data_IF_923330553630
#
_entry.id   IF_923330553630
#
_cell.length_a   1.000
_cell.length_b   1.000
_cell.length_c   1.000
_cell.angle_alpha   90.00
_cell.angle_beta   90.00
_cell.angle_gamma   90.00
#
_symmetry.space_group_name_H-M   'P 1'
#
loop_
_entity.id
_entity.type
_entity.pdbx_description
1 polymer ?
#
# COMPACT_ATOMS: atom_id res chain seq x y z
N UNK A 1 14.06 22.53 -18.92
CA UNK A 1 13.45 21.12 -19.81
C UNK A 1 12.62 20.16 -18.21
N UNK A 2 13.91 20.39 -16.94
CA UNK A 2 13.15 19.17 -15.99
C UNK A 2 11.58 19.70 -15.39
N UNK A 3 11.03 18.60 -15.22
CA UNK A 3 9.98 18.57 -15.17
C UNK A 3 8.66 18.75 -15.75
N UNK A 4 8.86 18.76 -16.82
CA UNK A 4 7.87 18.91 -18.26
C UNK A 4 7.16 17.14 -18.32
N UNK A 5 5.93 17.29 -18.41
CA UNK A 5 5.35 15.99 -18.78
C UNK A 5 4.88 15.79 -20.22
N UNK A 6 5.26 14.67 -21.19
CA UNK A 6 5.50 14.62 -22.37
C UNK A 6 3.50 14.39 -23.04
N UNK A 7 2.84 15.09 -23.40
CA UNK A 7 1.39 14.79 -23.95
C UNK A 7 1.90 13.56 -24.24
N UNK A 8 2.36 13.14 -25.54
CA UNK A 8 2.14 12.55 -26.36
C UNK A 8 2.05 10.95 -25.27
N UNK A 9 3.11 10.58 -24.12
CA UNK A 9 3.34 9.31 -23.36
C UNK A 9 3.41 9.72 -22.42
N UNK A 10 3.03 10.62 -21.08
CA UNK A 10 2.78 11.29 -19.72
C UNK A 10 3.91 10.87 -18.81
N UNK A 11 4.94 10.66 -19.75
CA UNK A 11 5.93 10.88 -19.22
C UNK A 11 7.16 11.82 -18.56
N UNK A 12 6.77 11.99 -17.16
CA UNK A 12 7.61 13.26 -16.77
C UNK A 12 9.49 13.26 -16.99
N UNK A 13 9.74 14.35 -17.44
CA UNK A 13 11.07 14.09 -17.50
C UNK A 13 11.93 14.95 -16.76
N UNK A 14 12.28 13.80 -15.92
CA UNK A 14 13.32 13.99 -14.79
C UNK A 14 14.58 12.76 -14.95
N UNK A 15 15.08 13.16 -13.35
CA UNK A 15 16.34 11.87 -13.61
C UNK A 15 15.68 10.85 -13.05
N UNK A 16 16.59 9.45 -13.85
CA UNK A 16 15.85 8.47 -13.67
C UNK A 16 15.93 7.96 -11.86
N UNK A 17 16.62 8.49 -11.33
CA UNK A 17 16.96 8.23 -9.73
C UNK A 17 15.34 8.27 -9.13
N UNK A 18 14.50 8.92 -9.28
CA UNK A 18 13.35 9.13 -9.16
C UNK A 18 12.07 7.44 -8.68
N UNK A 19 12.71 6.78 -9.87
CA UNK A 19 12.10 5.60 -9.80
C UNK A 19 12.13 4.54 -8.79
N UNK A 20 13.29 5.14 -8.01
CA UNK A 20 13.26 4.04 -6.71
C UNK A 20 12.87 4.70 -5.63
N UNK A 21 12.00 5.81 -5.41
CA UNK A 21 11.18 6.66 -4.63
C UNK A 21 9.97 6.82 -4.94
N UNK A 22 9.21 6.83 -5.59
CA UNK A 22 8.01 7.02 -6.55
C UNK A 22 7.16 5.70 -6.27
N UNK A 23 5.91 5.42 -5.40
CA UNK A 23 5.46 4.46 -5.05
C UNK A 23 3.63 4.56 -5.98
N UNK A 24 3.86 3.03 -6.36
CA UNK A 24 2.35 3.08 -6.47
C UNK A 24 1.58 2.07 -6.11
N UNK A 25 0.40 2.20 -6.01
CA UNK A 25 -0.71 1.06 -5.13
C UNK A 25 -1.64 0.72 -6.58
N UNK A 26 -2.13 -0.24 -5.88
CA UNK A 26 -3.30 -1.55 -6.27
C UNK A 26 -4.47 -1.13 -5.60
N UNK A 27 -5.73 -0.80 -6.58
CA UNK A 27 -6.94 -0.88 -5.58
C UNK A 27 -7.62 -2.03 -5.60
N UNK A 28 -7.82 -2.47 -4.21
CA UNK A 28 -9.06 -3.77 -4.22
C UNK A 28 -10.08 -3.74 -4.17
N UNK A 29 -10.46 -4.71 -4.84
CA UNK A 29 -12.11 -5.04 -4.99
C UNK A 29 -13.08 -4.87 -4.25
N UNK A 30 -12.28 -5.54 -2.66
CA UNK A 30 -12.93 -5.79 -1.40
C UNK A 30 -11.62 -4.90 -0.75
N UNK A 31 -11.67 -5.24 0.71
CA UNK A 31 -10.74 -4.98 1.46
C UNK A 31 -10.32 -6.17 2.31
N UNK A 32 -9.13 -5.85 2.65
CA UNK A 32 -8.26 -7.15 3.19
C UNK A 32 -7.33 -6.46 4.70
N UNK A 33 -7.52 -7.43 5.39
CA UNK A 33 -6.31 -7.29 7.03
C UNK A 33 -4.88 -7.34 6.23
N UNK A 34 -4.20 -6.61 6.97
CA UNK A 34 -2.51 -6.83 6.67
C UNK A 34 -2.42 -8.23 7.76
N UNK A 35 -1.99 -9.16 7.44
CA UNK A 35 -1.76 -10.18 8.13
C UNK A 35 -0.94 -10.22 9.38
N UNK A 36 -0.13 -8.81 9.62
CA UNK A 36 0.67 -8.88 10.84
C UNK A 36 -0.22 -8.24 12.27
N UNK A 37 -1.34 -7.61 11.58
CA UNK A 37 -2.42 -7.32 13.21
C UNK A 37 -3.60 -8.58 12.90
N UNK A 38 -3.83 -9.32 12.29
CA UNK A 38 -4.34 -10.48 11.86
C UNK A 38 -3.59 -11.60 12.81
N UNK A 39 -2.43 -12.20 12.58
CA UNK A 39 -1.94 -13.35 12.54
C UNK A 39 -0.47 -13.05 13.70
N UNK A 40 -0.31 -11.52 14.15
CA UNK A 40 0.12 -11.23 15.32
C UNK A 40 0.15 -11.95 16.45
N UNK A 41 1.10 -12.16 17.50
CA UNK A 41 1.05 -12.33 18.85
C UNK A 41 1.30 -11.12 19.49
N UNK A 42 0.24 -10.98 20.75
CA UNK A 42 -1.10 -10.75 20.47
C UNK A 42 -1.90 -10.08 19.06
N UNK A 43 -2.98 -10.84 18.93
CA UNK A 43 -3.57 -10.04 17.80
C UNK A 43 -4.25 -8.73 18.11
N UNK A 44 -3.94 -8.08 17.67
CA UNK A 44 -4.25 -6.73 17.20
C UNK A 44 -6.06 -6.57 17.17
N UNK A 45 -6.52 -7.23 15.82
CA UNK A 45 -7.58 -7.32 15.48
C UNK A 45 -8.46 -7.93 16.19
N UNK A 46 -8.12 -9.25 17.22
CA UNK A 46 -8.72 -9.93 18.65
C UNK A 46 -8.76 -8.95 19.34
N UNK A 47 -8.35 -7.53 20.10
CA UNK A 47 -8.16 -6.98 20.89
C UNK A 47 -9.41 -5.89 21.08
N UNK A 48 -9.31 -6.09 19.31
CA UNK A 48 -10.03 -4.50 19.15
C UNK A 48 -11.35 -5.08 19.18
N UNK A 49 -11.81 -6.35 18.69
CA UNK A 49 -13.04 -6.38 18.90
C UNK A 49 -13.63 -7.60 19.68
N UNK A 50 -12.93 -7.63 20.82
CA UNK A 50 -13.12 -8.21 21.91
C UNK A 50 -13.40 -9.50 22.09
N UNK A 51 -12.83 -9.93 20.61
CA UNK A 51 -13.10 -11.43 20.26
C UNK A 51 -11.90 -12.59 20.42
N UNK A 52 -12.15 -14.11 20.27
CA UNK A 52 -10.84 -15.00 20.62
C UNK A 52 -10.01 -14.63 19.27
N UNK A 53 -8.95 -15.05 18.98
CA UNK A 53 -8.15 -15.14 17.91
C UNK A 53 -8.25 -15.85 16.79
N UNK A 54 -9.34 -17.34 17.26
CA UNK A 54 -9.82 -18.11 16.17
C UNK A 54 -10.94 -17.89 15.91
N UNK A 55 -11.50 -16.61 16.10
CA UNK A 55 -12.99 -16.40 15.23
C UNK A 55 -12.88 -14.75 14.72
N UNK A 56 -11.81 -14.49 14.82
CA UNK A 56 -11.33 -13.28 13.77
C UNK A 56 -10.85 -13.89 12.48
#
# INVERSE_FOLDING_TARGET
HRGIVCERCGVEVTESRVRRHRMGYIKLAAPVTHVWYLKGIPSYMAILLDMPHRDV
#
